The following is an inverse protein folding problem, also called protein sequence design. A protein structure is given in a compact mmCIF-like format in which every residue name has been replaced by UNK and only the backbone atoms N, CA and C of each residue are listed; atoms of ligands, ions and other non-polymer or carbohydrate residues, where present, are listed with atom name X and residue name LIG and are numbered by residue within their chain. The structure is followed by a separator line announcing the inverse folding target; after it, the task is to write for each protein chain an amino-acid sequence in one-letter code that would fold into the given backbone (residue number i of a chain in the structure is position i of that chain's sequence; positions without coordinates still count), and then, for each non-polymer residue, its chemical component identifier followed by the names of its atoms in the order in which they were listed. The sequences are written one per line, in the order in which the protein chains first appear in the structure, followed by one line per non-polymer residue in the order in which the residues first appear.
data_IF_772138609642
#
_entry.id   IF_772138609642
#
_cell.length_a   1.000
_cell.length_b   1.000
_cell.length_c   1.000
_cell.angle_alpha   90.00
_cell.angle_beta   90.00
_cell.angle_gamma   90.00
#
_symmetry.space_group_name_H-M   'P 1'
#
loop_
_entity.id
_entity.type
_entity.pdbx_description
1 polymer ?
#
# COMPACT_ATOMS: atom_id res chain seq x y z
N UNK A 1 23.51 18.04 16.88
CA UNK A 1 22.44 17.48 15.46
C UNK A 1 21.03 18.30 15.58
N UNK A 2 21.02 19.16 15.01
CA UNK A 2 19.21 19.60 15.04
C UNK A 2 18.80 19.22 14.10
N UNK A 3 17.81 18.28 14.60
CA UNK A 3 16.79 17.11 13.97
C UNK A 3 15.87 18.02 13.10
N UNK A 4 16.31 18.86 12.21
CA UNK A 4 15.38 19.29 11.39
C UNK A 4 14.00 19.09 11.02
N UNK A 5 13.51 17.89 11.02
CA UNK A 5 11.83 17.64 10.90
C UNK A 5 12.38 15.98 12.28
N UNK A 6 11.35 16.00 13.28
CA UNK A 6 11.33 14.90 13.82
C UNK A 6 11.09 13.60 12.80
N UNK A 7 9.91 14.02 11.75
CA UNK A 7 9.44 12.82 10.67
C UNK A 7 10.73 12.05 10.05
N UNK A 8 11.80 12.89 9.39
CA UNK A 8 12.80 11.78 9.23
C UNK A 8 13.35 11.45 9.40
N UNK A 9 14.04 10.81 10.99
CA UNK A 9 14.02 10.12 11.70
C UNK A 9 14.51 8.58 11.37
N UNK A 10 13.80 7.81 10.53
CA UNK A 10 13.94 6.34 10.22
C UNK A 10 14.00 6.12 8.38
N UNK A 11 14.15 7.27 7.76
CA UNK A 11 14.10 7.49 6.81
C UNK A 11 13.54 6.22 5.74
N UNK A 12 12.06 6.08 5.67
CA UNK A 12 11.53 5.12 5.03
C UNK A 12 12.00 5.17 3.32
N UNK A 13 12.38 4.00 3.23
CA UNK A 13 12.99 3.55 1.96
C UNK A 13 12.03 3.55 0.80
N UNK A 14 12.76 3.44 -0.49
CA UNK A 14 11.76 2.87 -1.65
C UNK A 14 10.96 1.64 -1.86
N UNK A 15 9.42 2.12 -2.12
CA UNK A 15 8.19 1.60 -2.19
C UNK A 15 8.64 0.09 -3.00
N UNK A 16 8.91 -1.35 -2.69
CA UNK A 16 9.17 -2.54 -3.47
C UNK A 16 8.11 -3.03 -4.01
N UNK A 17 8.53 -3.01 -5.38
CA UNK A 17 7.15 -3.86 -5.95
C UNK A 17 6.82 -5.63 -5.32
N UNK A 18 5.48 -5.60 -5.64
CA UNK A 18 5.26 -7.21 -5.00
C UNK A 18 6.42 -8.38 -6.04
N UNK A 19 6.87 -8.93 -5.18
CA UNK A 19 7.62 -10.55 -5.88
C UNK A 19 6.90 -11.63 -6.26
N UNK A 20 5.99 -11.08 -6.91
CA UNK A 20 5.03 -12.56 -7.30
C UNK A 20 5.72 -12.56 -8.64
N UNK A 21 6.37 -13.80 -8.34
CA UNK A 21 7.33 -14.42 -10.15
C UNK A 21 5.87 -14.93 -10.68
N UNK A 22 4.93 -15.56 -10.80
CA UNK A 22 3.85 -15.75 -11.76
C UNK A 22 2.79 -14.57 -11.94
N UNK A 23 3.31 -14.29 -12.87
CA UNK A 23 2.30 -12.86 -13.71
C UNK A 23 1.79 -13.61 -14.80
N UNK A 24 0.17 -13.74 -14.27
CA UNK A 24 -0.71 -13.93 -15.60
C UNK A 24 -0.74 -13.23 -16.99
N UNK A 25 -2.09 -13.67 -17.90
CA UNK A 25 -1.80 -12.97 -19.02
C UNK A 25 -2.37 -11.46 -18.90
N UNK A 26 -3.22 -11.08 -17.71
CA UNK A 26 -3.92 -9.95 -17.66
C UNK A 26 -2.72 -9.94 -16.09
N UNK A 27 -1.61 -8.93 -15.69
CA UNK A 27 -0.66 -8.82 -14.64
C UNK A 27 -1.42 -7.71 -13.70
N UNK A 28 -2.87 -7.24 -14.20
CA UNK A 28 -2.95 -6.24 -13.07
C UNK A 28 -4.05 -6.45 -11.81
N UNK A 29 -4.27 -6.21 -11.11
CA UNK A 29 -4.76 -7.03 -9.65
C UNK A 29 -6.16 -5.93 -9.67
N UNK A 30 -7.05 -6.60 -9.83
CA UNK A 30 -8.73 -6.01 -9.86
C UNK A 30 -9.19 -5.98 -8.37
N UNK A 31 -10.06 -5.15 -8.34
CA UNK A 31 -11.05 -5.11 -6.86
C UNK A 31 -11.94 -6.14 -7.31
N UNK A 32 -13.07 -6.27 -6.48
CA UNK A 32 -14.41 -7.02 -7.09
C UNK A 32 -15.37 -6.63 -7.95
N UNK A 33 -15.48 -4.86 -8.09
CA UNK A 33 -15.90 -4.43 -8.82
C UNK A 33 -15.38 -4.00 -10.06
N UNK A 34 -14.59 -4.45 -10.18
CA UNK A 34 -13.27 -4.16 -11.60
C UNK A 34 -12.34 -3.01 -11.53
N UNK A 35 -12.38 -2.82 -10.62
CA UNK A 35 -11.36 -0.94 -10.36
C UNK A 35 -10.26 -1.95 -10.51
N UNK A 36 -9.30 -1.23 -10.87
CA UNK A 36 -7.42 -1.60 -10.46
C UNK A 36 -7.29 -1.31 -9.25
N UNK A 37 -6.29 -1.89 -8.83
CA UNK A 37 -5.73 -1.74 -8.02
C UNK A 37 -4.16 -1.07 -8.28
N UNK A 38 -4.22 -0.47 -7.65
CA UNK A 38 -2.87 0.81 -7.70
C UNK A 38 -1.65 0.45 -6.72
N UNK A 39 -1.69 -0.41 -5.72
CA UNK A 39 -0.93 -0.80 -4.74
C UNK A 39 -1.31 -2.07 -3.55
N UNK A 40 -0.67 -2.52 -3.91
CA UNK A 40 -1.15 -4.26 -3.24
C UNK A 40 -0.06 -4.56 -2.40
N UNK A 41 1.00 -3.88 -1.77
CA UNK A 41 2.01 -3.97 -0.35
C UNK A 41 2.05 -3.33 0.21
N UNK A 42 1.39 -1.31 0.25
CA UNK A 42 1.32 -0.84 1.33
C UNK A 42 -0.21 -0.61 1.26
N UNK A 43 -0.13 -0.08 2.52
CA UNK A 43 -2.26 0.36 3.31
C UNK A 43 -1.69 2.14 2.72
N UNK A 44 -3.01 2.28 2.84
CA UNK A 44 -3.31 4.08 2.63
C UNK A 44 -3.20 4.32 4.46
N UNK A 45 -2.69 5.32 4.62
CA UNK A 45 -2.46 5.81 5.68
C UNK A 45 -2.12 7.29 5.66
N UNK A 46 -2.77 8.04 7.09
CA UNK A 46 -2.64 9.69 7.06
C UNK A 46 -1.35 9.80 7.14
N UNK A 47 -0.38 10.02 5.95
CA UNK A 47 1.24 10.22 5.92
C UNK A 47 1.85 9.11 5.99
N UNK A 48 3.18 8.53 5.68
CA UNK A 48 4.06 7.39 6.46
C UNK A 48 3.86 6.85 7.39
N UNK A 49 3.76 7.51 8.28
CA UNK A 49 3.51 6.68 9.25
C UNK A 49 2.68 7.06 10.20
N UNK A 50 1.40 7.59 9.58
CA UNK A 50 0.03 8.10 9.65
C UNK A 50 -0.64 6.76 9.91
N UNK A 51 -1.89 6.81 11.41
CA UNK A 51 -2.46 5.57 11.16
C UNK A 51 -3.35 5.51 10.28
N UNK A 52 -3.86 4.18 9.99
CA UNK A 52 -4.50 4.22 8.66
C UNK A 52 -5.70 4.46 8.28
N UNK A 53 -6.38 5.04 7.23
CA UNK A 53 -7.60 5.26 7.16
C UNK A 53 -8.46 4.61 6.40
N UNK A 54 -10.28 4.45 6.73
CA UNK A 54 -10.81 4.02 6.70
C UNK A 54 -11.42 3.68 5.16
N UNK A 55 -10.40 4.78 4.16
CA UNK A 55 -10.89 5.03 2.81
C UNK A 55 -9.98 4.07 2.07
N UNK A 56 -9.32 3.17 2.66
CA UNK A 56 -8.44 2.17 2.09
C UNK A 56 -9.67 0.73 1.38
N UNK A 57 -10.26 1.19 0.44
CA UNK A 57 -11.28 0.23 -0.24
C UNK A 57 -10.54 -0.97 -0.26
N UNK A 58 -9.26 -1.16 -0.27
CA UNK A 58 -8.76 -2.52 -1.18
C UNK A 58 -8.48 -3.17 0.14
N UNK A 59 -7.46 -2.65 0.96
CA UNK A 59 -7.53 -3.12 2.21
C UNK A 59 -8.77 -4.11 3.18
N UNK A 60 -9.68 -3.18 3.04
CA UNK A 60 -10.95 -3.42 3.38
C UNK A 60 -11.83 -4.61 3.03
N UNK A 61 -11.61 -4.91 1.86
CA UNK A 61 -12.04 -6.10 0.92
C UNK A 61 -11.53 -7.01 0.71
N UNK A 62 -9.93 -6.83 0.78
CA UNK A 62 -9.21 -8.12 0.48
C UNK A 62 -9.33 -8.91 1.98
N UNK A 63 -9.33 -8.07 3.45
CA UNK A 63 -9.42 -8.91 4.41
C UNK A 63 -10.79 -9.49 4.34
N UNK A 64 -11.81 -8.78 4.52
CA UNK A 64 -13.21 -8.93 4.61
C UNK A 64 -13.44 -10.45 3.60
N UNK A 65 -12.90 -10.85 2.12
CA UNK A 65 -12.74 -12.03 1.67
C UNK A 65 -11.73 -13.41 2.09
N UNK A 66 -11.18 -12.97 2.98
CA UNK A 66 -10.01 -13.81 4.09
C UNK A 66 -10.87 -14.60 4.98
#
# INVERSE_FOLDING_TARGET
MSIKNPMDKNNPGEALPSRNQAKGEHPGITREAGAPVINNQDTMTAGVRGPQVVQDAWLLEKHAHF
#
